data_IF_156485362404
#
_entry.id   IF_156485362404
#
_cell.length_a   1.000
_cell.length_b   1.000
_cell.length_c   1.000
_cell.angle_alpha   90.00
_cell.angle_beta   90.00
_cell.angle_gamma   90.00
#
_symmetry.space_group_name_H-M   'P 1'
#
loop_
_entity.id
_entity.type
_entity.pdbx_description
1 polymer ?
#
# COMPACT_ATOMS: atom_id res chain seq x y z
N UNK A 1 -4.19 -2.91 -20.05
CA UNK A 1 -5.80 -3.16 -19.70
C UNK A 1 -6.84 -3.89 -20.85
N UNK A 2 -7.75 -4.70 -20.00
CA UNK A 2 -9.12 -4.89 -20.77
C UNK A 2 -10.11 -3.72 -20.81
N UNK A 3 -10.86 -3.94 -21.65
CA UNK A 3 -12.10 -2.85 -21.00
C UNK A 3 -12.80 -2.96 -20.04
N UNK A 4 -13.10 -4.14 -19.46
CA UNK A 4 -13.75 -4.55 -18.29
C UNK A 4 -12.90 -3.74 -17.43
N UNK A 5 -11.29 -4.49 -17.12
CA UNK A 5 -10.50 -3.91 -16.08
C UNK A 5 -10.70 -2.14 -16.00
N UNK A 6 -10.39 -1.76 -17.21
CA UNK A 6 -10.76 -0.10 -17.27
C UNK A 6 -12.06 0.50 -16.63
N UNK A 7 -12.76 -0.43 -16.71
CA UNK A 7 -14.43 0.34 -16.36
C UNK A 7 -14.28 0.07 -14.82
N UNK A 8 -13.69 -1.33 -14.70
CA UNK A 8 -13.74 -1.48 -12.88
C UNK A 8 -12.81 -0.41 -12.63
N UNK A 9 -11.80 0.44 -12.91
CA UNK A 9 -10.89 1.09 -12.32
C UNK A 9 -11.72 2.34 -12.55
N UNK A 10 -11.84 2.53 -13.32
CA UNK A 10 -13.13 4.08 -13.48
C UNK A 10 -13.93 3.87 -12.30
N UNK A 11 -14.50 2.85 -12.50
CA UNK A 11 -16.04 3.02 -11.38
C UNK A 11 -15.14 2.90 -9.48
N UNK A 12 -14.02 2.05 -9.14
CA UNK A 12 -13.21 2.36 -7.89
C UNK A 12 -12.93 3.70 -8.36
N UNK A 13 -12.42 4.25 -8.91
CA UNK A 13 -11.84 5.69 -9.10
C UNK A 13 -13.03 6.68 -8.89
N UNK A 14 -13.97 7.07 -9.48
CA UNK A 14 -15.16 7.72 -9.28
C UNK A 14 -15.68 7.36 -7.72
N UNK A 15 -15.51 6.13 -7.39
CA UNK A 15 -16.25 6.00 -6.09
C UNK A 15 -15.65 6.81 -5.05
N UNK A 16 -14.37 6.75 -4.83
CA UNK A 16 -13.15 7.24 -4.31
C UNK A 16 -13.41 9.03 -3.97
N UNK A 17 -13.99 9.46 -5.55
CA UNK A 17 -14.23 11.29 -5.81
C UNK A 17 -15.35 11.25 -5.36
N UNK A 18 -16.70 10.34 -5.64
CA UNK A 18 -17.46 10.82 -4.66
C UNK A 18 -17.72 11.22 -3.24
N UNK A 19 -17.20 9.97 -2.72
CA UNK A 19 -16.54 9.64 -0.75
C UNK A 19 -15.79 10.98 -1.04
N UNK A 20 -15.37 11.25 -1.28
CA UNK A 20 -14.28 12.71 -1.16
C UNK A 20 -15.36 13.56 -1.02
N UNK A 21 -15.97 14.47 -2.41
CA UNK A 21 -16.70 14.89 -2.27
C UNK A 21 -17.94 15.41 -1.40
N UNK A 22 -18.49 14.33 -0.92
CA UNK A 22 -19.69 13.79 -0.03
C UNK A 22 -18.92 14.28 1.37
N UNK A 23 -17.81 14.38 1.92
CA UNK A 23 -16.93 13.85 2.83
C UNK A 23 -16.76 15.72 3.04
N UNK A 24 -16.97 16.14 2.30
CA UNK A 24 -16.69 17.70 1.96
C UNK A 24 -17.87 18.59 1.89
N UNK A 25 -18.84 18.06 2.08
CA UNK A 25 -20.37 18.54 1.71
C UNK A 25 -20.97 18.66 1.31
N UNK A 26 -20.35 18.18 -0.32
CA UNK A 26 -21.20 18.15 -1.69
C UNK A 26 -22.29 17.02 -1.39
N UNK A 27 -23.33 17.59 -2.42
CA UNK A 27 -24.53 16.91 -2.93
C UNK A 27 -24.90 16.51 -3.84
N UNK A 28 -25.55 15.53 -3.92
CA UNK A 28 -26.38 15.27 -5.60
C UNK A 28 -27.56 16.28 -5.71
N UNK A 29 -27.08 16.52 -7.14
CA UNK A 29 -28.41 17.33 -7.60
C UNK A 29 -28.10 17.37 -8.97
N UNK A 30 -29.64 17.05 -9.67
CA UNK A 30 -29.21 17.41 -11.58
C UNK A 30 -28.47 18.27 -12.19
N UNK A 31 -28.16 19.48 -11.79
CA UNK A 31 -26.88 20.36 -11.90
C UNK A 31 -26.07 20.70 -10.81
N UNK A 32 -24.54 20.48 -11.51
CA UNK A 32 -23.60 21.13 -10.62
C UNK A 32 -23.70 22.72 -10.48
N UNK A 33 -23.75 23.03 -9.19
CA UNK A 33 -23.65 24.83 -8.21
C UNK A 33 -23.02 24.46 -7.18
N UNK A 34 -21.71 25.15 -7.88
CA UNK A 34 -20.18 25.21 -6.74
C UNK A 34 -21.00 26.42 -5.37
N UNK A 35 -22.14 27.21 -5.18
CA UNK A 35 -22.31 27.94 -4.27
C UNK A 35 -23.41 27.00 -3.40
N UNK A 36 -24.01 25.98 -3.92
CA UNK A 36 -24.94 25.43 -3.27
C UNK A 36 -23.99 23.84 -2.92
N UNK A 37 -22.95 23.58 -2.94
CA UNK A 37 -22.28 22.64 -3.08
C UNK A 37 -22.57 21.41 -3.74
N UNK A 38 -23.45 21.37 -5.11
CA UNK A 38 -24.39 20.41 -5.49
C UNK A 38 -23.37 19.77 -6.97
N UNK A 39 -23.73 18.99 -7.29
CA UNK A 39 -22.82 17.87 -8.46
C UNK A 39 -23.46 16.99 -9.39
N UNK A 40 -23.67 16.79 -10.34
CA UNK A 40 -24.42 15.85 -10.75
C UNK A 40 -24.20 14.96 -11.30
N UNK A 41 -22.84 14.65 -11.20
CA UNK A 41 -22.07 13.95 -11.23
C UNK A 41 -21.64 12.37 -9.40
N UNK A 42 -22.49 13.00 -8.71
CA UNK A 42 -22.47 12.26 -7.44
C UNK A 42 -23.73 10.91 -7.89
N UNK A 43 -23.09 9.90 -8.84
CA UNK A 43 -24.04 9.07 -9.23
C UNK A 43 -23.08 7.88 -9.16
N UNK A 44 -23.49 6.55 -9.02
CA UNK A 44 -22.90 5.38 -9.24
C UNK A 44 -22.64 6.01 -10.45
N UNK A 45 -21.40 4.94 -11.01
CA UNK A 45 -20.10 5.25 -12.42
C UNK A 45 -21.08 4.85 -14.01
N UNK A 46 -21.62 3.84 -13.80
CA UNK A 46 -22.82 3.36 -14.52
C UNK A 46 -23.78 4.50 -15.01
N UNK A 47 -24.40 5.71 -14.29
CA UNK A 47 -25.26 6.20 -14.31
C UNK A 47 -24.60 7.65 -15.09
N UNK A 48 -23.39 7.68 -14.78
CA UNK A 48 -22.89 8.38 -15.12
C UNK A 48 -23.38 9.08 -16.73
N UNK A 49 -22.75 10.51 -17.49
CA UNK A 49 -22.94 10.92 -18.62
C UNK A 49 -21.94 9.77 -19.35
N UNK A 50 -22.36 9.38 -20.90
CA UNK A 50 -21.01 9.21 -21.79
C UNK A 50 -19.49 10.32 -21.94
N UNK A 51 -20.07 11.38 -21.63
CA UNK A 51 -18.82 12.31 -21.46
C UNK A 51 -18.08 11.71 -20.48
N UNK A 52 -18.67 11.78 -19.14
CA UNK A 52 -18.23 11.50 -17.85
C UNK A 52 -17.80 10.09 -17.58
N UNK A 53 -17.77 9.17 -17.83
CA UNK A 53 -17.34 7.71 -17.98
C UNK A 53 -16.43 7.73 -18.94
N UNK A 54 -16.50 8.42 -19.89
CA UNK A 54 -15.16 8.23 -21.10
C UNK A 54 -13.77 9.78 -20.40
N UNK A 55 -14.01 10.58 -19.63
CA UNK A 55 -13.59 11.19 -18.61
C UNK A 55 -12.91 10.53 -17.89
N UNK A 56 -13.67 9.52 -16.52
CA UNK A 56 -12.92 8.73 -15.33
C UNK A 56 -11.97 8.30 -16.49
N UNK A 57 -12.45 7.33 -17.34
CA UNK A 57 -11.53 6.20 -18.06
C UNK A 57 -10.23 6.88 -18.42
N UNK A 58 -9.83 8.66 -19.05
CA UNK A 58 -9.22 8.65 -19.54
C UNK A 58 -7.67 9.10 -18.26
N UNK A 59 -8.90 9.44 -16.99
CA UNK A 59 -8.19 9.91 -16.01
C UNK A 59 -7.12 8.72 -15.65
N UNK A 60 -8.30 7.20 -15.47
CA UNK A 60 -7.22 6.26 -15.15
C UNK A 60 -6.21 5.87 -15.94
N UNK A 61 -5.79 5.93 -16.94
CA UNK A 61 -5.20 5.90 -18.47
C UNK A 61 -3.99 6.68 -17.78
N UNK A 62 -4.14 8.16 -17.79
CA UNK A 62 -3.39 9.28 -18.03
C UNK A 62 -2.34 8.56 -16.25
N UNK A 63 -2.98 8.34 -15.53
CA UNK A 63 -2.25 8.18 -14.36
C UNK A 63 -1.63 6.95 -13.81
N UNK A 64 -1.82 6.05 -15.02
CA UNK A 64 -1.10 4.52 -15.22
C UNK A 64 -1.81 3.89 -14.12
N UNK A 65 -2.65 3.77 -13.94
CA UNK A 65 -3.32 3.44 -12.40
C UNK A 65 -3.43 1.71 -12.33
N UNK A 66 -3.19 1.26 -13.31
CA UNK A 66 -3.64 -0.62 -13.51
C UNK A 66 -1.92 -0.57 -13.51
N UNK A 67 -0.48 0.23 -13.79
CA UNK A 67 0.70 -0.15 -13.42
C UNK A 67 1.05 0.07 -12.37
N UNK A 68 0.40 1.02 -11.61
CA UNK A 68 0.66 1.28 -10.19
C UNK A 68 -0.25 0.52 -9.31
N UNK A 69 -1.18 0.08 -9.38
CA UNK A 69 -1.82 -0.70 -8.79
C UNK A 69 -0.99 -2.19 -8.86
N UNK A 70 -0.33 -2.82 -10.18
CA UNK A 70 0.48 -4.03 -10.42
C UNK A 70 1.38 -4.16 -9.08
N UNK A 71 2.22 -2.56 -9.58
CA UNK A 71 3.51 -2.48 -8.21
C UNK A 71 2.99 -2.38 -7.02
N UNK A 72 1.94 -2.15 -6.32
CA UNK A 72 1.40 -2.43 -4.85
C UNK A 72 1.59 -3.80 -4.30
N UNK A 73 0.92 -4.61 -5.45
CA UNK A 73 1.30 -6.20 -4.80
C UNK A 73 2.14 -7.01 -5.07
N UNK A 74 3.15 -7.26 -3.84
CA UNK A 74 4.23 -7.83 -3.52
C UNK A 74 3.73 -9.52 -3.01
N UNK A 75 3.82 -10.77 -3.90
CA UNK A 75 3.87 -11.73 -3.44
C UNK A 75 5.11 -12.20 -3.44
N UNK A 76 5.86 -11.94 -2.19
CA UNK A 76 7.25 -12.35 -1.25
C UNK A 76 7.31 -14.23 -1.76
N UNK A 77 8.41 -14.90 -2.46
CA UNK A 77 8.32 -16.70 -2.50
C UNK A 77 9.61 -16.59 -2.88
N UNK A 78 10.50 -17.42 -2.14
CA UNK A 78 11.80 -18.74 -2.16
C UNK A 78 12.51 -17.67 -1.38
N UNK A 79 13.62 -16.84 -1.51
CA UNK A 79 14.40 -16.34 -0.48
C UNK A 79 14.17 -14.83 -0.21
N UNK A 80 13.39 -14.46 -1.49
CA UNK A 80 12.74 -12.92 -0.89
C UNK A 80 11.39 -12.99 -0.20
N UNK A 81 11.25 -13.84 0.48
CA UNK A 81 9.85 -14.13 0.80
C UNK A 81 10.07 -13.58 2.99
N UNK A 82 8.99 -13.67 3.39
CA UNK A 82 9.21 -12.51 4.54
C UNK A 82 8.90 -13.68 5.57
N UNK A 83 9.42 -13.61 7.16
CA UNK A 83 9.97 -14.08 8.03
C UNK A 83 8.82 -14.99 7.81
N UNK A 84 9.28 -16.29 7.92
CA UNK A 84 8.38 -17.48 9.05
C UNK A 84 8.44 -17.21 10.53
N UNK A 85 7.34 -17.57 11.52
CA UNK A 85 7.20 -17.47 12.83
C UNK A 85 8.40 -18.63 13.76
N UNK A 86 8.66 -19.27 12.99
CA UNK A 86 9.97 -20.59 13.31
C UNK A 86 11.56 -19.55 12.84
N UNK A 87 11.53 -19.08 11.95
CA UNK A 87 12.22 -18.37 11.95
C UNK A 87 12.95 -16.63 12.47
N UNK A 88 12.14 -16.56 13.41
CA UNK A 88 12.00 -15.39 14.00
C UNK A 88 12.93 -15.74 15.64
N UNK A 89 13.63 -16.17 16.08
CA UNK A 89 14.40 -16.04 17.07
C UNK A 89 15.09 -15.16 17.99
N UNK A 90 15.10 -14.64 19.62
CA UNK A 90 15.86 -14.16 20.06
C UNK A 90 17.08 -14.09 19.73
N UNK A 91 18.14 -12.95 19.30
CA UNK A 91 19.46 -12.83 18.54
C UNK A 91 19.78 -13.40 17.33
N UNK A 92 19.02 -13.45 16.56
CA UNK A 92 18.74 -14.24 15.06
C UNK A 92 19.91 -12.51 14.56
N UNK A 93 20.69 -12.68 14.09
CA UNK A 93 21.01 -11.91 13.09
C UNK A 93 20.29 -11.73 12.02
N UNK A 94 20.26 -10.04 11.46
CA UNK A 94 19.55 -9.69 10.19
C UNK A 94 20.02 -8.09 9.70
N UNK A 95 20.05 -8.02 8.48
CA UNK A 95 20.33 -6.66 7.98
C UNK A 95 19.34 -5.98 7.03
N UNK A 96 19.25 -4.22 7.04
CA UNK A 96 18.18 -4.11 6.09
C UNK A 96 18.31 -4.53 4.55
N UNK A 97 17.42 -4.93 4.35
CA UNK A 97 17.50 -5.00 2.72
C UNK A 97 17.97 -3.81 1.93
N UNK A 98 18.85 -4.03 1.21
CA UNK A 98 19.67 -3.20 0.28
C UNK A 98 19.42 -2.82 -0.46
N UNK A 99 18.44 -2.93 -1.78
CA UNK A 99 17.38 -3.14 -2.33
C UNK A 99 16.18 -2.53 -2.28
N UNK A 100 15.50 -2.16 -1.02
CA UNK A 100 14.89 -1.84 -1.09
C UNK A 100 14.80 -0.03 -1.36
N UNK A 101 13.54 0.35 -1.83
CA UNK A 101 13.68 2.00 -1.68
C UNK A 101 12.79 2.00 0.01
N UNK A 102 13.43 2.87 0.45
CA UNK A 102 12.97 2.89 2.02
C UNK A 102 11.61 3.53 2.60
N UNK A 103 10.68 2.58 3.22
CA UNK A 103 9.58 2.83 3.43
C UNK A 103 9.42 4.37 3.66
N UNK A 104 8.42 5.18 3.51
CA UNK A 104 8.00 6.41 4.15
C UNK A 104 8.36 6.51 5.68
N UNK A 105 8.05 5.52 6.47
CA UNK A 105 8.34 5.34 7.73
C UNK A 105 9.99 4.62 8.29
N UNK A 106 10.75 4.49 7.25
CA UNK A 106 11.86 4.14 7.74
C UNK A 106 12.87 5.39 8.15
N UNK A 107 12.52 6.40 9.00
CA UNK A 107 13.36 7.61 8.71
C UNK A 107 14.77 7.32 9.30
N UNK A 108 15.32 6.40 9.29
CA UNK A 108 16.90 5.99 9.61
C UNK A 108 16.77 3.82 9.33
N UNK A 109 17.49 4.21 7.93
CA UNK A 109 18.24 3.28 7.45
C UNK A 109 19.43 2.89 8.64
N UNK A 110 19.39 1.73 9.87
CA UNK A 110 20.67 1.48 10.54
C UNK A 110 21.76 0.58 9.52
N UNK A 111 23.13 1.58 9.47
CA UNK A 111 23.64 0.75 8.63
C UNK A 111 24.58 -0.32 9.99
N UNK A 112 24.74 -1.74 9.37
CA UNK A 112 24.93 -3.02 10.13
C UNK A 112 23.93 -4.13 10.10
N UNK A 113 24.40 -4.95 11.10
CA UNK A 113 23.77 -6.09 11.95
C UNK A 113 23.30 -6.27 12.88
N UNK A 114 21.63 -6.22 13.27
CA UNK A 114 21.17 -6.14 14.14
C UNK A 114 21.11 -7.69 14.18
N UNK A 115 20.02 -7.43 15.57
CA UNK A 115 19.53 -8.64 16.22
C UNK A 115 17.82 -8.54 16.74
N UNK A 116 17.06 -9.84 15.98
CA UNK A 116 15.98 -9.43 16.70
C UNK A 116 15.57 -9.80 18.09
N UNK A 117 15.15 -9.01 18.90
CA UNK A 117 14.52 -8.75 20.11
C UNK A 117 13.60 -9.43 21.01
N UNK A 118 12.74 -9.14 20.20
CA UNK A 118 11.44 -9.23 20.16
C UNK A 118 10.17 -9.79 19.37
N UNK A 119 8.57 -10.67 18.72
CA UNK A 119 7.88 -10.35 17.69
C UNK A 119 6.55 -10.35 18.30
N UNK A 120 6.03 -10.00 17.66
CA UNK A 120 3.80 -10.10 17.36
C UNK A 120 3.59 -11.14 16.90
N UNK A 121 2.35 -11.94 16.59
CA UNK A 121 1.59 -12.11 16.12
C UNK A 121 0.16 -11.83 16.23
N UNK A 122 -0.74 -12.05 15.18
CA UNK A 122 -1.63 -11.67 15.04
C UNK A 122 -2.87 -12.28 15.20
N UNK A 123 -4.58 -12.10 14.93
CA UNK A 123 -5.16 -13.27 15.68
C UNK A 123 -5.61 -14.71 14.79
N UNK A 124 -4.51 -14.55 13.30
CA UNK A 124 -4.46 -15.52 12.37
C UNK A 124 -3.43 -16.00 12.92
N UNK A 125 -2.43 -15.33 13.93
CA UNK A 125 -1.11 -16.45 14.37
C UNK A 125 -0.18 -16.29 13.35
N UNK A 126 -0.06 -14.75 12.54
CA UNK A 126 0.89 -14.41 11.54
C UNK A 126 1.98 -13.61 12.20
N UNK A 127 3.22 -13.54 11.62
CA UNK A 127 3.90 -13.01 12.38
C UNK A 127 3.34 -11.18 11.52
N UNK A 128 3.31 -10.65 12.62
CA UNK A 128 2.75 -8.90 12.32
C UNK A 128 4.03 -7.68 12.96
N UNK A 129 4.79 -7.79 13.87
CA UNK A 129 5.93 -7.37 14.03
C UNK A 129 6.87 -8.01 14.47
N UNK A 130 8.26 -7.87 13.68
CA UNK A 130 9.47 -7.80 14.30
C UNK A 130 10.30 -6.53 14.90
N UNK A 131 10.98 -7.01 16.13
CA UNK A 131 11.55 -5.66 16.57
C UNK A 131 13.28 -5.94 16.68
N UNK A 132 13.80 -5.16 16.25
CA UNK A 132 14.95 -5.38 16.31
C UNK A 132 16.06 -4.76 16.91
N UNK A 133 16.87 -4.91 17.40
CA UNK A 133 17.93 -4.13 18.04
C UNK A 133 19.35 -3.92 17.33
N UNK A 134 19.83 -2.54 17.36
CA UNK A 134 21.09 -2.57 16.23
C UNK A 134 22.01 -2.12 17.29
N UNK A 135 23.65 -2.69 16.56
CA UNK A 135 24.68 -2.11 17.29
C UNK A 135 24.86 -1.14 18.19
N UNK A 136 23.97 0.51 17.69
CA UNK A 136 23.90 1.49 18.11
C UNK A 136 23.35 1.78 19.50
N UNK A 137 22.23 0.60 19.92
CA UNK A 137 21.32 0.09 21.17
C UNK A 137 20.08 0.58 20.70
N UNK A 138 19.69 1.64 19.71
CA UNK A 138 18.74 1.51 18.79
C UNK A 138 17.79 0.09 18.83
N UNK A 139 16.52 0.60 18.84
CA UNK A 139 15.50 -0.94 18.43
C UNK A 139 14.18 -0.37 17.75
N UNK A 140 14.20 -0.79 16.77
CA UNK A 140 13.31 -0.24 15.55
C UNK A 140 12.19 -1.83 15.12
N UNK A 141 11.35 -1.28 15.03
CA UNK A 141 9.83 -2.34 14.77
C UNK A 141 9.68 -2.44 13.33
N UNK A 142 9.33 -3.65 12.64
CA UNK A 142 9.57 -3.68 11.11
C UNK A 142 8.58 -4.76 11.20
N UNK A 143 7.63 -4.69 9.73
CA UNK A 143 6.55 -4.98 9.44
C UNK A 143 6.87 -6.15 8.45
N UNK A 144 7.14 -7.63 8.72
CA UNK A 144 7.06 -9.00 7.63
C UNK A 144 7.37 -8.58 6.39
N UNK A 145 5.84 -8.42 5.66
CA UNK A 145 5.46 -7.72 4.76
C UNK A 145 5.92 -6.57 3.87
N UNK A 146 6.63 -5.86 4.92
CA UNK A 146 7.36 -5.27 3.70
C UNK A 146 8.61 -5.31 3.87
N UNK A 147 8.87 -6.47 4.11
CA UNK A 147 10.54 -7.20 3.54
C UNK A 147 11.86 -6.14 3.63
N UNK A 148 11.39 -5.65 5.08
CA UNK A 148 12.91 -4.45 5.38
C UNK A 148 14.02 -5.00 6.15
N UNK A 149 13.60 -6.94 6.52
CA UNK A 149 15.03 -6.83 7.41
C UNK A 149 15.63 -8.42 6.08
N UNK A 150 16.20 -8.14 6.04
CA UNK A 150 16.97 -9.71 4.72
C UNK A 150 17.74 -10.69 5.99
N UNK A 151 17.98 -11.98 5.41
CA UNK A 151 18.51 -13.06 6.85
C UNK A 151 20.14 -12.22 5.63
N UNK A 152 20.91 -12.73 6.94
CA UNK A 152 22.42 -12.79 6.53
C UNK A 152 22.76 -13.58 5.77
N UNK A 153 22.83 -14.94 5.73
CA UNK A 153 22.59 -15.53 5.18
C UNK A 153 22.70 -15.77 3.14
N UNK A 154 21.71 -14.61 3.11
CA UNK A 154 21.00 -14.21 1.75
C UNK A 154 21.77 -13.00 1.14
N UNK A 155 22.85 -12.37 2.12
CA UNK A 155 23.64 -11.30 1.57
C UNK A 155 24.87 -11.56 1.52
N UNK A 156 24.84 -12.74 0.93
CA UNK A 156 26.51 -13.20 0.86
C UNK A 156 27.01 -13.96 -0.89
#
# INVERSE_FOLDING_TARGET
MSEDTLNDLAAVAHRLWCARMLSNGWTYADRFDAALHTHDALVPFPRLERRDQRAARLGVLAEELESRLISAIRYSRGPNREFLIEEVVKGRKVAFCPNMRPPPRASVQQEGVGEIDSWTVDSDGELDLIRVRWPDGQVTDHVPGLLELARLEELA
#
